data_IF_051147009680
#
_entry.id   IF_051147009680
#
_cell.length_a   1.000
_cell.length_b   1.000
_cell.length_c   1.000
_cell.angle_alpha   90.00
_cell.angle_beta   90.00
_cell.angle_gamma   90.00
#
_symmetry.space_group_name_H-M   'P 1'
#
loop_
_entity.id
_entity.type
_entity.pdbx_description
1 polymer ?
2 non-polymer ?
3 non-polymer ?
4 water ?
#
# COMPACT_ATOMS: atom_id res chain seq x y z
N UNK A 1 -16.80 -24.15 -8.12
CA UNK A 1 -16.90 -23.06 -9.08
C UNK A 1 -15.60 -22.29 -9.30
N UNK A 2 -14.48 -23.01 -9.24
CA UNK A 2 -13.18 -22.39 -9.51
C UNK A 2 -12.98 -22.06 -10.97
N UNK A 3 -13.83 -22.57 -11.87
CA UNK A 3 -13.74 -22.25 -13.29
C UNK A 3 -14.03 -20.77 -13.55
N UNK A 4 -15.02 -20.23 -12.85
CA UNK A 4 -15.30 -18.81 -12.98
C UNK A 4 -14.13 -17.96 -12.51
N UNK A 5 -13.49 -18.35 -11.40
CA UNK A 5 -12.37 -17.59 -10.86
C UNK A 5 -11.22 -17.50 -11.85
N UNK A 6 -10.87 -18.63 -12.47
CA UNK A 6 -9.82 -18.63 -13.49
C UNK A 6 -10.12 -17.61 -14.59
N UNK A 7 -11.38 -17.57 -15.05
CA UNK A 7 -11.74 -16.64 -16.12
C UNK A 7 -11.60 -15.21 -15.65
N UNK A 8 -11.99 -14.92 -14.41
CA UNK A 8 -11.79 -13.59 -13.84
C UNK A 8 -10.31 -13.25 -13.81
N UNK A 9 -9.48 -14.20 -13.40
CA UNK A 9 -8.05 -13.93 -13.36
C UNK A 9 -7.48 -13.74 -14.75
N UNK A 10 -8.07 -14.41 -15.76
CA UNK A 10 -7.54 -14.29 -17.12
C UNK A 10 -7.83 -12.91 -17.68
N UNK A 11 -9.06 -12.42 -17.50
CA UNK A 11 -9.40 -11.07 -17.93
C UNK A 11 -8.48 -10.05 -17.27
N UNK A 12 -8.34 -10.12 -15.94
CA UNK A 12 -7.46 -9.21 -15.22
C UNK A 12 -6.04 -9.28 -15.74
N UNK A 13 -5.53 -10.50 -15.97
CA UNK A 13 -4.18 -10.63 -16.49
C UNK A 13 -4.06 -9.98 -17.87
N UNK A 14 -5.07 -10.17 -18.72
CA UNK A 14 -5.02 -9.61 -20.06
C UNK A 14 -5.10 -8.10 -20.04
N UNK A 15 -5.99 -7.54 -19.21
CA UNK A 15 -6.11 -6.10 -19.13
C UNK A 15 -4.79 -5.45 -18.71
N UNK A 16 -4.15 -6.00 -17.69
CA UNK A 16 -2.91 -5.43 -17.17
C UNK A 16 -1.79 -5.50 -18.20
N UNK A 17 -1.68 -6.61 -18.93
CA UNK A 17 -0.60 -6.86 -19.88
C UNK A 17 -0.87 -6.29 -21.26
N UNK A 18 -2.06 -5.76 -21.51
CA UNK A 18 -2.36 -5.22 -22.83
C UNK A 18 -1.52 -3.97 -23.08
N UNK A 19 -1.05 -3.83 -24.32
CA UNK A 19 -0.14 -2.74 -24.65
C UNK A 19 -0.79 -1.40 -24.29
N UNK A 20 0.01 -0.51 -23.68
CA UNK A 20 -0.53 0.74 -23.16
C UNK A 20 0.58 1.79 -23.11
N UNK A 21 0.27 3.00 -23.58
CA UNK A 21 1.19 4.12 -23.45
C UNK A 21 1.08 4.80 -22.09
N UNK A 22 0.20 4.30 -21.22
CA UNK A 22 -0.01 4.97 -19.94
C UNK A 22 1.30 5.09 -19.17
N UNK A 23 1.97 3.95 -18.94
CA UNK A 23 3.17 3.96 -18.12
C UNK A 23 4.23 4.90 -18.67
N UNK A 24 4.30 5.07 -19.99
CA UNK A 24 5.31 5.88 -20.59
C UNK A 24 5.02 7.37 -20.45
N UNK A 25 3.73 7.72 -20.49
CA UNK A 25 3.36 9.08 -20.18
C UNK A 25 3.66 9.39 -18.71
N UNK A 26 3.34 8.48 -17.80
CA UNK A 26 3.58 8.84 -16.41
C UNK A 26 5.08 8.87 -16.12
N UNK A 27 5.87 8.01 -16.80
CA UNK A 27 7.32 8.08 -16.61
C UNK A 27 7.86 9.44 -16.99
N UNK A 28 7.50 9.92 -18.19
CA UNK A 28 7.90 11.27 -18.58
C UNK A 28 7.63 12.30 -17.49
N UNK A 29 6.40 12.34 -16.99
CA UNK A 29 6.06 13.35 -16.00
C UNK A 29 6.87 13.13 -14.71
N UNK A 30 6.90 11.89 -14.22
CA UNK A 30 7.62 11.61 -12.97
C UNK A 30 9.09 12.01 -13.10
N UNK A 31 9.69 11.74 -14.26
CA UNK A 31 11.10 12.06 -14.47
C UNK A 31 11.35 13.57 -14.49
N UNK A 32 10.45 14.34 -15.09
CA UNK A 32 10.55 15.80 -14.99
C UNK A 32 10.43 16.24 -13.55
N UNK A 33 9.46 15.67 -12.81
CA UNK A 33 9.25 16.09 -11.43
C UNK A 33 10.47 15.80 -10.58
N UNK A 34 11.04 14.61 -10.71
CA UNK A 34 12.23 14.27 -9.92
C UNK A 34 13.38 15.24 -10.19
N UNK A 35 13.67 15.53 -11.46
CA UNK A 35 14.79 16.40 -11.76
C UNK A 35 14.57 17.80 -11.18
N UNK A 36 13.33 18.28 -11.22
CA UNK A 36 13.02 19.60 -10.69
C UNK A 36 13.09 19.62 -9.17
N UNK A 37 12.67 18.53 -8.51
CA UNK A 37 12.79 18.43 -7.05
C UNK A 37 14.25 18.26 -6.62
N UNK A 38 15.04 17.50 -7.38
CA UNK A 38 16.46 17.34 -7.09
C UNK A 38 17.24 18.66 -7.19
N UNK A 39 16.67 19.68 -7.82
CA UNK A 39 17.30 20.99 -7.92
C UNK A 39 17.04 21.87 -6.72
N UNK A 40 16.27 21.40 -5.75
CA UNK A 40 15.86 22.20 -4.60
C UNK A 40 16.54 21.68 -3.34
N UNK A 41 16.83 22.62 -2.43
CA UNK A 41 17.67 22.36 -1.27
C UNK A 41 17.12 21.21 -0.42
N UNK A 42 15.82 21.22 -0.16
CA UNK A 42 15.25 20.23 0.76
C UNK A 42 15.08 18.85 0.15
N UNK A 43 15.06 18.73 -1.18
CA UNK A 43 14.72 17.48 -1.85
C UNK A 43 15.85 16.96 -2.73
N UNK A 44 17.11 17.29 -2.40
CA UNK A 44 18.23 16.95 -3.27
C UNK A 44 18.37 15.45 -3.50
N UNK A 45 18.05 14.65 -2.49
CA UNK A 45 18.19 13.21 -2.61
C UNK A 45 16.89 12.47 -2.85
N UNK A 46 15.83 13.18 -3.27
CA UNK A 46 14.58 12.52 -3.56
C UNK A 46 14.76 11.58 -4.75
N UNK A 47 14.11 10.42 -4.68
CA UNK A 47 14.17 9.44 -5.74
C UNK A 47 12.94 8.55 -5.64
N UNK A 48 12.81 7.69 -6.64
CA UNK A 48 11.68 6.78 -6.72
C UNK A 48 11.86 5.62 -5.73
N UNK A 49 10.78 5.23 -5.05
CA UNK A 49 10.87 4.04 -4.21
C UNK A 49 11.14 2.80 -5.06
N UNK A 50 10.34 2.58 -6.08
CA UNK A 50 10.57 1.50 -7.04
C UNK A 50 11.09 2.11 -8.34
N UNK A 51 12.34 1.79 -8.68
CA UNK A 51 12.96 2.26 -9.91
C UNK A 51 12.75 1.23 -11.00
N UNK A 52 12.36 1.69 -12.19
CA UNK A 52 11.98 0.83 -13.28
C UNK A 52 10.52 0.41 -13.25
N UNK A 53 9.87 0.48 -12.10
CA UNK A 53 8.45 0.13 -11.95
C UNK A 53 7.69 1.40 -11.56
N UNK A 54 7.49 2.29 -12.54
CA UNK A 54 6.60 3.43 -12.37
C UNK A 54 5.15 2.99 -12.25
N UNK A 55 4.84 1.73 -12.55
CA UNK A 55 3.47 1.25 -12.65
C UNK A 55 3.14 0.34 -11.47
N UNK A 56 3.10 0.93 -10.28
CA UNK A 56 2.49 0.31 -9.13
C UNK A 56 1.02 0.74 -9.08
N UNK A 57 0.11 -0.25 -9.03
CA UNK A 57 -1.33 0.00 -9.08
C UNK A 57 -1.97 -0.33 -7.74
N UNK A 58 -2.71 0.63 -7.17
CA UNK A 58 -3.51 0.35 -5.98
C UNK A 58 -4.79 -0.41 -6.35
N UNK A 59 -5.53 0.11 -7.32
CA UNK A 59 -6.78 -0.50 -7.79
C UNK A 59 -6.47 -1.50 -8.89
N UNK A 60 -6.49 -2.79 -8.55
CA UNK A 60 -6.17 -3.85 -9.49
C UNK A 60 -7.10 -3.86 -10.71
N UNK A 61 -8.15 -3.05 -10.71
CA UNK A 61 -9.10 -3.00 -11.82
C UNK A 61 -9.07 -1.68 -12.57
N UNK A 62 -8.25 -0.73 -12.15
CA UNK A 62 -8.15 0.59 -12.79
C UNK A 62 -6.76 0.75 -13.41
N UNK A 63 -6.59 0.42 -14.69
CA UNK A 63 -5.26 0.50 -15.30
C UNK A 63 -4.76 1.93 -15.48
N UNK A 64 -5.63 2.93 -15.47
CA UNK A 64 -5.21 4.31 -15.67
C UNK A 64 -4.86 5.03 -14.38
N UNK A 65 -4.92 4.35 -13.23
CA UNK A 65 -4.61 4.95 -11.94
C UNK A 65 -3.26 4.44 -11.45
N UNK A 66 -2.31 5.33 -11.31
CA UNK A 66 -0.95 4.98 -10.91
C UNK A 66 -0.64 5.56 -9.54
N UNK A 67 0.30 4.92 -8.85
CA UNK A 67 0.61 5.27 -7.48
C UNK A 67 2.13 5.21 -7.33
N UNK A 68 2.78 6.36 -7.13
CA UNK A 68 4.23 6.37 -7.05
C UNK A 68 4.67 6.98 -5.73
N UNK A 69 5.82 6.54 -5.25
CA UNK A 69 6.39 7.01 -3.99
C UNK A 69 7.72 7.68 -4.26
N UNK A 70 7.86 8.92 -3.81
CA UNK A 70 9.12 9.63 -3.84
C UNK A 70 9.74 9.51 -2.46
N UNK A 71 10.90 8.85 -2.38
CA UNK A 71 11.56 8.66 -1.10
C UNK A 71 12.71 9.66 -0.97
N UNK A 72 13.02 9.97 0.29
CA UNK A 72 14.09 10.91 0.63
C UNK A 72 14.75 10.39 1.91
N UNK A 73 16.05 10.10 1.85
CA UNK A 73 16.71 9.51 3.01
C UNK A 73 16.99 10.57 4.08
N UNK A 74 16.63 10.26 5.32
CA UNK A 74 16.98 11.14 6.44
C UNK A 74 17.88 10.37 7.40
N UNK A 75 19.14 10.78 7.55
CA UNK A 75 20.00 10.10 8.52
C UNK A 75 19.64 10.49 9.95
N UNK A 76 19.90 9.55 10.86
CA UNK A 76 19.95 9.80 12.31
C UNK A 76 18.71 10.55 12.81
N UNK A 77 17.54 10.02 12.50
CA UNK A 77 16.32 10.65 13.01
C UNK A 77 15.91 9.97 14.30
N UNK A 78 15.26 10.75 15.17
CA UNK A 78 14.62 10.22 16.37
C UNK A 78 13.11 10.21 16.16
N UNK A 79 12.51 9.02 16.31
CA UNK A 79 11.07 8.88 16.28
C UNK A 79 10.53 8.93 17.70
N UNK A 80 9.51 9.74 17.92
CA UNK A 80 8.71 9.72 19.13
C UNK A 80 7.33 9.23 18.74
N UNK A 81 6.86 8.18 19.40
CA UNK A 81 5.55 7.63 19.09
C UNK A 81 4.46 8.59 19.54
N UNK A 82 3.44 8.77 18.69
CA UNK A 82 2.37 9.72 18.95
C UNK A 82 1.18 9.02 19.59
N UNK A 83 0.86 9.41 20.83
CA UNK A 83 -0.40 9.08 21.48
C UNK A 83 -0.67 7.58 21.52
N UNK A 84 0.38 6.80 21.75
CA UNK A 84 0.30 5.33 21.75
C UNK A 84 -0.42 4.78 20.53
N UNK A 85 -0.35 5.49 19.39
CA UNK A 85 -1.03 4.99 18.20
C UNK A 85 -0.31 3.79 17.59
N UNK A 86 0.93 3.52 18.00
CA UNK A 86 1.76 2.40 17.56
C UNK A 86 2.28 2.61 16.13
N UNK A 87 1.51 3.29 15.28
CA UNK A 87 1.89 3.47 13.89
C UNK A 87 2.27 4.91 13.51
N UNK A 88 1.87 5.91 14.31
CA UNK A 88 2.10 7.30 13.98
C UNK A 88 3.19 7.88 14.87
N UNK A 89 4.03 8.74 14.30
CA UNK A 89 5.26 9.18 14.94
C UNK A 89 5.57 10.64 14.64
N UNK A 90 6.05 11.34 15.66
CA UNK A 90 6.81 12.56 15.46
C UNK A 90 8.21 12.21 14.96
N UNK A 91 8.74 13.03 14.05
CA UNK A 91 10.09 12.87 13.52
C UNK A 91 10.96 13.97 14.10
N UNK A 92 11.88 13.59 14.97
CA UNK A 92 12.92 14.46 15.46
C UNK A 92 14.25 14.04 14.84
N UNK A 93 15.27 14.82 15.11
CA UNK A 93 16.60 14.56 14.59
C UNK A 93 17.60 14.44 15.73
N UNK A 94 18.59 13.54 15.56
CA UNK A 94 19.79 13.61 16.38
C UNK A 94 20.63 14.82 15.97
N UNK A 95 20.57 15.20 14.69
CA UNK A 95 21.03 16.49 14.18
C UNK A 95 22.45 16.83 14.64
N UNK A 96 23.34 15.87 14.45
CA UNK A 96 24.73 16.08 14.86
C UNK A 96 25.43 17.03 13.88
N UNK A 97 25.08 17.02 12.58
CA UNK A 97 25.26 18.24 11.78
C UNK A 97 23.94 18.99 11.68
N UNK A 98 23.75 19.98 12.57
CA UNK A 98 22.47 20.67 12.69
C UNK A 98 21.95 21.18 11.34
N UNK A 99 22.86 21.50 10.42
CA UNK A 99 22.47 21.89 9.06
C UNK A 99 22.12 20.65 8.22
N UNK A 100 21.09 19.95 8.68
CA UNK A 100 20.47 18.93 7.84
C UNK A 100 19.69 19.62 6.74
N UNK A 101 19.61 19.04 5.55
CA UNK A 101 18.94 19.72 4.44
C UNK A 101 17.48 20.02 4.71
N UNK A 102 16.85 19.32 5.64
CA UNK A 102 15.46 19.57 6.00
C UNK A 102 15.33 20.51 7.17
N UNK A 103 16.43 21.09 7.65
CA UNK A 103 16.38 22.03 8.77
C UNK A 103 15.34 23.12 8.55
N UNK A 104 15.12 23.52 7.28
CA UNK A 104 14.15 24.55 6.96
C UNK A 104 12.71 24.16 7.27
N UNK A 105 12.42 22.87 7.51
CA UNK A 105 11.08 22.41 7.83
C UNK A 105 10.91 22.07 9.31
N UNK A 106 11.70 22.70 10.17
CA UNK A 106 11.71 22.40 11.59
C UNK A 106 10.79 23.33 12.36
N UNK A 107 10.14 22.79 13.38
CA UNK A 107 9.39 23.57 14.37
C UNK A 107 9.92 23.12 15.73
N UNK A 108 11.07 23.68 16.12
CA UNK A 108 11.71 23.27 17.35
C UNK A 108 12.42 21.94 17.20
N UNK A 109 11.88 20.90 17.84
CA UNK A 109 12.43 19.57 17.71
C UNK A 109 11.79 18.77 16.57
N UNK A 110 10.63 19.21 16.08
CA UNK A 110 9.70 18.32 15.37
C UNK A 110 9.64 18.70 13.89
N UNK A 111 9.92 17.73 13.03
CA UNK A 111 9.84 17.91 11.59
C UNK A 111 8.40 18.15 11.16
N UNK A 112 8.13 19.29 10.51
CA UNK A 112 6.78 19.62 10.08
C UNK A 112 6.48 18.99 8.72
N UNK A 113 5.42 18.18 8.68
CA UNK A 113 4.96 17.56 7.44
C UNK A 113 4.20 18.56 6.56
N UNK A 114 3.27 19.32 7.15
CA UNK A 114 2.48 20.23 6.34
C UNK A 114 3.36 21.26 5.67
N UNK A 115 4.48 21.62 6.31
CA UNK A 115 5.44 22.52 5.70
C UNK A 115 6.20 21.83 4.58
N UNK A 116 6.73 20.63 4.84
CA UNK A 116 7.42 19.90 3.79
C UNK A 116 6.51 19.66 2.60
N UNK A 117 5.27 19.26 2.86
CA UNK A 117 4.31 19.00 1.78
C UNK A 117 4.00 20.26 0.99
N UNK A 118 3.76 21.39 1.68
CA UNK A 118 3.42 22.60 0.95
C UNK A 118 4.54 23.04 0.03
N UNK A 119 5.79 22.71 0.37
CA UNK A 119 6.92 23.04 -0.52
C UNK A 119 7.06 22.00 -1.62
N UNK A 120 7.01 20.72 -1.23
CA UNK A 120 6.89 19.64 -2.18
C UNK A 120 5.77 19.91 -3.18
N UNK A 121 4.58 20.23 -2.68
CA UNK A 121 3.46 20.52 -3.57
C UNK A 121 3.69 21.78 -4.39
N UNK A 122 4.51 22.70 -3.90
CA UNK A 122 4.75 23.93 -4.65
C UNK A 122 5.77 23.72 -5.76
N UNK A 123 6.85 22.98 -5.48
CA UNK A 123 7.81 22.63 -6.54
C UNK A 123 7.11 21.82 -7.61
N UNK A 124 6.32 20.83 -7.20
CA UNK A 124 5.57 20.04 -8.15
C UNK A 124 4.66 20.93 -8.98
N UNK A 125 3.95 21.86 -8.31
CA UNK A 125 3.08 22.80 -9.01
C UNK A 125 3.84 23.63 -10.03
N UNK A 126 5.10 23.98 -9.72
CA UNK A 126 5.91 24.80 -10.60
C UNK A 126 6.46 24.03 -11.80
N UNK A 127 6.49 22.71 -11.75
CA UNK A 127 6.93 21.92 -12.89
C UNK A 127 5.77 21.45 -13.77
N UNK A 128 4.63 21.07 -13.17
CA UNK A 128 3.42 20.79 -13.96
C UNK A 128 2.95 22.05 -14.65
N UNK A 129 3.34 23.22 -14.12
CA UNK A 129 3.12 24.48 -14.81
C UNK A 129 3.95 24.54 -16.10
N UNK A 130 5.25 24.20 -16.01
CA UNK A 130 6.16 24.25 -17.16
C UNK A 130 6.15 22.96 -17.98
N UNK A 131 4.98 22.36 -18.19
CA UNK A 131 4.88 21.09 -18.90
C UNK A 131 4.96 21.33 -20.40
N UNK A 132 5.90 20.68 -21.06
CA UNK A 132 5.92 20.63 -22.51
C UNK A 132 5.15 19.40 -22.98
N UNK A 133 4.78 19.41 -24.27
CA UNK A 133 4.08 18.30 -24.92
C UNK A 133 2.69 18.08 -24.35
N UNK A 134 2.50 16.98 -23.62
CA UNK A 134 1.18 16.57 -23.16
C UNK A 134 0.75 17.39 -21.93
N UNK A 135 -0.55 17.39 -21.70
CA UNK A 135 -1.19 18.24 -20.70
C UNK A 135 -1.42 17.47 -19.41
N UNK A 136 -1.00 18.05 -18.29
CA UNK A 136 -1.16 17.44 -16.97
C UNK A 136 -1.68 18.50 -16.01
N UNK A 137 -2.53 18.08 -15.05
CA UNK A 137 -3.09 18.99 -14.06
C UNK A 137 -2.87 18.42 -12.67
N UNK A 138 -2.76 19.33 -11.69
CA UNK A 138 -2.58 18.95 -10.30
C UNK A 138 -3.92 19.07 -9.59
N UNK A 139 -4.45 17.94 -9.14
CA UNK A 139 -5.66 17.89 -8.34
C UNK A 139 -5.23 17.76 -6.88
N UNK A 140 -5.14 18.89 -6.21
CA UNK A 140 -4.67 18.94 -4.82
C UNK A 140 -5.86 18.72 -3.90
N UNK A 141 -5.94 17.54 -3.30
CA UNK A 141 -7.04 17.17 -2.42
C UNK A 141 -6.52 16.85 -1.02
N UNK A 142 -7.44 16.85 -0.05
CA UNK A 142 -7.09 16.66 1.35
C UNK A 142 -6.40 15.32 1.58
N UNK A 143 -5.88 15.17 2.80
CA UNK A 143 -5.05 14.03 3.12
C UNK A 143 -3.60 14.35 2.81
N UNK A 144 -2.71 14.07 3.77
CA UNK A 144 -1.30 14.30 3.53
C UNK A 144 -0.69 13.30 2.57
N UNK A 145 -1.21 12.06 2.54
CA UNK A 145 -0.71 11.05 1.62
C UNK A 145 -1.86 10.34 0.92
N UNK A 146 -1.92 10.36 -0.44
CA UNK A 146 -0.92 10.96 -1.35
C UNK A 146 -0.82 12.47 -1.23
N UNK A 147 0.37 13.03 -1.49
CA UNK A 147 0.55 14.47 -1.41
C UNK A 147 -0.25 15.19 -2.49
N UNK A 148 -0.13 14.72 -3.73
CA UNK A 148 -0.84 15.29 -4.87
C UNK A 148 -1.38 14.14 -5.72
N UNK A 149 -2.39 14.45 -6.51
CA UNK A 149 -2.84 13.59 -7.58
C UNK A 149 -2.72 14.35 -8.88
N UNK A 150 -1.93 13.81 -9.81
CA UNK A 150 -1.78 14.34 -11.15
C UNK A 150 -2.77 13.65 -12.08
N UNK A 151 -3.46 14.44 -12.89
CA UNK A 151 -4.31 13.92 -13.96
C UNK A 151 -3.64 14.21 -15.30
N UNK A 152 -3.26 13.15 -16.01
CA UNK A 152 -2.68 13.24 -17.35
C UNK A 152 -3.74 12.88 -18.38
N UNK A 153 -3.87 13.68 -19.42
CA UNK A 153 -4.86 13.45 -20.48
C UNK A 153 -6.23 13.32 -19.81
N UNK A 154 -7.14 12.55 -20.41
CA UNK A 154 -8.49 12.43 -19.88
C UNK A 154 -8.61 11.32 -18.84
N UNK A 155 -7.76 10.29 -18.92
CA UNK A 155 -7.99 9.10 -18.12
C UNK A 155 -6.91 8.79 -17.08
N UNK A 156 -5.70 9.34 -17.21
CA UNK A 156 -4.57 8.88 -16.40
C UNK A 156 -4.47 9.70 -15.11
N UNK A 157 -4.36 9.01 -13.98
CA UNK A 157 -4.21 9.67 -12.69
C UNK A 157 -2.96 9.12 -11.99
N UNK A 158 -2.15 10.02 -11.43
CA UNK A 158 -0.96 9.61 -10.69
C UNK A 158 -1.04 10.18 -9.28
N UNK A 159 -1.04 9.30 -8.29
CA UNK A 159 -0.88 9.68 -6.88
C UNK A 159 0.60 9.66 -6.53
N UNK A 160 1.11 10.78 -6.00
CA UNK A 160 2.49 10.89 -5.59
C UNK A 160 2.56 11.06 -4.07
N UNK A 161 3.16 10.10 -3.39
CA UNK A 161 3.34 10.14 -1.95
C UNK A 161 4.79 10.42 -1.61
N UNK A 162 5.02 11.40 -0.74
CA UNK A 162 6.36 11.66 -0.23
C UNK A 162 6.62 10.80 1.00
N UNK A 163 7.85 10.30 1.11
CA UNK A 163 8.19 9.32 2.13
C UNK A 163 9.60 9.59 2.62
N UNK A 164 9.77 9.63 3.93
CA UNK A 164 11.10 9.65 4.51
C UNK A 164 11.60 8.21 4.59
N UNK A 165 12.88 8.00 4.34
CA UNK A 165 13.49 6.69 4.43
C UNK A 165 14.45 6.65 5.60
N UNK A 166 14.32 5.64 6.45
CA UNK A 166 15.22 5.48 7.58
C UNK A 166 15.92 4.13 7.44
N UNK A 167 17.23 4.14 7.50
CA UNK A 167 17.99 2.89 7.46
C UNK A 167 18.31 2.36 8.86
N UNK A 168 17.69 2.90 9.90
CA UNK A 168 17.90 2.32 11.22
C UNK A 168 16.86 1.22 11.52
N UNK A 169 17.07 0.56 12.65
CA UNK A 169 16.24 -0.56 13.06
C UNK A 169 14.79 -0.12 13.20
N UNK A 170 13.88 -1.05 12.93
CA UNK A 170 12.46 -0.73 12.94
C UNK A 170 11.98 -0.39 14.36
N UNK A 171 10.95 0.44 14.47
CA UNK A 171 10.47 0.84 15.81
C UNK A 171 9.93 -0.36 16.57
N UNK A 172 10.00 -0.23 17.90
CA UNK A 172 9.61 -1.30 18.81
C UNK A 172 8.21 -1.82 18.52
N UNK A 173 7.33 -0.96 18.01
CA UNK A 173 5.95 -1.36 17.72
C UNK A 173 5.89 -2.48 16.68
N UNK A 174 6.96 -2.67 15.90
CA UNK A 174 7.05 -3.74 14.91
C UNK A 174 7.68 -5.01 15.45
N UNK A 175 8.21 -5.00 16.69
CA UNK A 175 9.10 -6.08 17.14
C UNK A 175 8.44 -7.45 17.07
N UNK A 176 7.13 -7.53 17.25
CA UNK A 176 6.40 -8.79 17.20
C UNK A 176 5.58 -8.95 15.94
N UNK A 177 5.80 -8.10 14.94
CA UNK A 177 5.08 -8.16 13.69
C UNK A 177 5.82 -9.01 12.68
N UNK A 178 5.33 -8.96 11.44
CA UNK A 178 5.94 -9.70 10.34
C UNK A 178 6.19 -11.17 10.74
N UNK A 179 5.16 -11.84 11.25
CA UNK A 179 5.32 -13.18 11.82
C UNK A 179 5.34 -14.22 10.70
N UNK A 180 6.40 -14.16 9.89
CA UNK A 180 6.57 -15.04 8.75
C UNK A 180 7.45 -16.25 9.08
N UNK A 181 7.82 -16.44 10.35
CA UNK A 181 8.90 -17.37 10.68
C UNK A 181 8.59 -18.79 10.26
N UNK A 182 7.34 -19.21 10.42
CA UNK A 182 6.96 -20.57 10.08
C UNK A 182 6.54 -20.70 8.64
N UNK A 183 6.62 -19.61 7.88
CA UNK A 183 6.27 -19.60 6.46
C UNK A 183 7.49 -19.29 5.61
N UNK A 184 8.04 -18.06 5.66
CA UNK A 184 9.19 -17.64 4.88
C UNK A 184 10.53 -17.85 5.60
N UNK A 185 10.50 -18.22 6.88
CA UNK A 185 11.62 -18.63 7.72
C UNK A 185 12.07 -17.49 8.62
N UNK A 186 12.69 -17.83 9.74
CA UNK A 186 13.22 -16.81 10.61
C UNK A 186 14.38 -16.06 9.97
N UNK A 187 15.17 -16.73 9.15
CA UNK A 187 16.31 -16.02 8.58
C UNK A 187 15.85 -14.99 7.55
N UNK A 188 14.76 -15.26 6.84
CA UNK A 188 14.25 -14.24 5.92
C UNK A 188 13.70 -13.07 6.69
N UNK A 189 12.99 -13.34 7.80
CA UNK A 189 12.47 -12.25 8.62
C UNK A 189 13.58 -11.30 9.05
N UNK A 190 14.69 -11.87 9.53
CA UNK A 190 15.82 -11.04 9.95
C UNK A 190 16.37 -10.22 8.78
N UNK A 191 16.52 -10.86 7.61
CA UNK A 191 16.97 -10.14 6.41
C UNK A 191 16.07 -8.93 6.16
N UNK A 192 14.75 -9.17 6.14
CA UNK A 192 13.82 -8.10 5.83
C UNK A 192 13.93 -6.97 6.82
N UNK A 193 14.05 -7.29 8.11
CA UNK A 193 14.08 -6.25 9.13
C UNK A 193 15.39 -5.48 9.14
N UNK A 194 16.39 -5.94 8.40
CA UNK A 194 17.57 -5.14 8.15
C UNK A 194 17.35 -4.15 7.02
N UNK A 195 16.25 -4.28 6.29
CA UNK A 195 15.97 -3.32 5.24
C UNK A 195 15.47 -2.01 5.85
N UNK A 196 15.52 -0.91 5.11
CA UNK A 196 15.01 0.36 5.64
C UNK A 196 13.52 0.31 5.90
N UNK A 197 13.02 1.34 6.59
CA UNK A 197 11.57 1.52 6.67
C UNK A 197 11.26 2.96 6.26
N UNK A 198 9.98 3.20 5.94
CA UNK A 198 9.55 4.48 5.40
C UNK A 198 8.51 5.12 6.31
N UNK A 199 8.39 6.44 6.19
CA UNK A 199 7.43 7.22 6.94
C UNK A 199 6.73 8.19 6.00
N UNK A 200 5.40 8.15 5.96
CA UNK A 200 4.65 9.04 5.07
C UNK A 200 3.84 10.01 5.93
N UNK A 201 3.62 11.24 5.48
CA UNK A 201 2.79 12.18 6.27
C UNK A 201 1.36 11.70 6.33
N UNK A 202 0.78 11.76 7.53
CA UNK A 202 -0.54 11.18 7.78
C UNK A 202 -1.00 11.58 9.17
N UNK A 203 -2.32 11.75 9.31
CA UNK A 203 -2.99 11.97 10.59
C UNK A 203 -3.73 10.71 11.01
N UNK A 204 -3.84 10.50 12.33
CA UNK A 204 -4.61 9.36 12.82
C UNK A 204 -6.10 9.60 12.66
N UNK A 205 -6.58 10.77 13.06
CA UNK A 205 -7.98 11.14 12.90
C UNK A 205 -8.17 12.05 11.69
N UNK A 206 -9.43 12.30 11.36
CA UNK A 206 -9.80 13.15 10.24
C UNK A 206 -10.53 14.41 10.70
N UNK A 211 -4.97 17.08 12.99
CA UNK A 211 -4.46 18.30 13.60
C UNK A 211 -2.93 18.38 13.60
N UNK A 212 -2.25 17.26 13.84
CA UNK A 212 -0.85 17.26 14.23
C UNK A 212 0.06 16.74 13.12
N UNK A 213 1.35 17.09 13.22
CA UNK A 213 2.34 16.81 12.17
C UNK A 213 2.99 15.44 12.40
N UNK A 214 2.18 14.42 12.16
CA UNK A 214 2.59 13.04 12.41
C UNK A 214 2.96 12.35 11.10
N UNK A 215 3.73 11.26 11.24
CA UNK A 215 4.13 10.41 10.14
C UNK A 215 3.80 8.97 10.48
N UNK A 216 3.49 8.18 9.45
CA UNK A 216 3.04 6.81 9.63
C UNK A 216 4.01 5.87 8.95
N UNK A 217 4.27 4.73 9.59
CA UNK A 217 5.15 3.74 9.02
C UNK A 217 4.53 3.16 7.76
N UNK A 218 5.39 2.85 6.78
CA UNK A 218 5.01 2.28 5.50
C UNK A 218 6.00 1.19 5.16
N UNK A 219 5.50 -0.01 4.86
CA UNK A 219 6.37 -1.14 4.54
C UNK A 219 6.06 -1.71 3.15
N UNK A 220 5.62 -0.84 2.22
CA UNK A 220 5.18 -1.35 0.93
C UNK A 220 6.31 -2.08 0.19
N UNK A 221 7.57 -1.72 0.44
CA UNK A 221 8.67 -2.45 -0.18
C UNK A 221 8.79 -3.86 0.39
N UNK A 222 8.44 -4.08 1.66
CA UNK A 222 8.52 -5.42 2.23
C UNK A 222 7.38 -6.28 1.72
N UNK A 223 6.18 -5.71 1.68
CA UNK A 223 5.05 -6.38 1.05
C UNK A 223 5.39 -6.81 -0.38
N UNK A 224 6.04 -5.93 -1.15
CA UNK A 224 6.38 -6.32 -2.52
C UNK A 224 7.37 -7.49 -2.52
N UNK A 225 8.39 -7.42 -1.68
CA UNK A 225 9.39 -8.49 -1.65
C UNK A 225 8.77 -9.81 -1.24
N UNK A 226 7.82 -9.80 -0.30
CA UNK A 226 7.16 -11.04 0.08
C UNK A 226 6.37 -11.61 -1.08
N UNK A 227 5.58 -10.77 -1.75
CA UNK A 227 4.73 -11.28 -2.81
C UNK A 227 5.53 -11.90 -3.95
N UNK A 228 6.72 -11.40 -4.20
CA UNK A 228 7.51 -11.94 -5.31
C UNK A 228 8.41 -13.11 -4.91
N UNK A 229 8.47 -13.46 -3.62
CA UNK A 229 9.25 -14.62 -3.16
C UNK A 229 8.43 -15.13 -1.96
N UNK A 230 7.33 -15.83 -2.27
CA UNK A 230 6.19 -15.99 -1.36
C UNK A 230 6.00 -17.41 -0.86
N UNK A 231 6.78 -18.38 -1.31
CA UNK A 231 6.52 -19.76 -1.00
C UNK A 231 7.33 -20.22 0.19
N UNK A 232 6.86 -21.28 0.84
CA UNK A 232 7.75 -21.93 1.81
C UNK A 232 8.91 -22.61 1.10
N UNK A 233 8.64 -23.23 -0.05
CA UNK A 233 9.70 -23.77 -0.89
C UNK A 233 10.34 -22.64 -1.69
N UNK A 234 11.66 -22.67 -1.80
CA UNK A 234 12.33 -21.60 -2.54
C UNK A 234 11.97 -21.63 -4.02
N UNK A 235 11.48 -22.75 -4.53
CA UNK A 235 11.15 -22.91 -5.93
C UNK A 235 9.66 -22.68 -6.24
N UNK A 236 8.86 -22.26 -5.26
CA UNK A 236 7.42 -22.05 -5.49
C UNK A 236 7.19 -21.17 -6.72
N UNK A 237 6.28 -21.62 -7.58
CA UNK A 237 5.88 -20.94 -8.81
C UNK A 237 7.00 -20.83 -9.84
N UNK A 238 8.10 -21.57 -9.67
CA UNK A 238 9.10 -21.57 -10.73
C UNK A 238 8.81 -22.65 -11.74
N UNK A 239 8.35 -23.82 -11.28
CA UNK A 239 8.05 -24.94 -12.15
C UNK A 239 6.58 -24.99 -12.47
N UNK A 240 6.08 -26.19 -12.79
CA UNK A 240 4.67 -26.45 -12.93
C UNK A 240 4.12 -27.45 -11.92
N UNK A 241 4.98 -28.25 -11.28
CA UNK A 241 4.54 -29.15 -10.22
C UNK A 241 4.44 -28.46 -8.86
N UNK A 242 5.03 -27.26 -8.70
CA UNK A 242 4.85 -26.45 -7.50
C UNK A 242 4.41 -25.04 -7.94
N UNK A 243 3.24 -24.99 -8.58
CA UNK A 243 2.61 -23.75 -8.97
C UNK A 243 1.45 -23.49 -8.01
N UNK A 244 1.46 -22.31 -7.35
CA UNK A 244 0.50 -22.04 -6.27
C UNK A 244 -0.43 -20.90 -6.64
N UNK A 245 -1.50 -20.74 -5.84
CA UNK A 245 -2.54 -19.76 -6.09
C UNK A 245 -2.57 -18.64 -5.06
N UNK A 246 -1.44 -18.37 -4.38
CA UNK A 246 -1.41 -17.29 -3.40
C UNK A 246 -1.68 -15.93 -4.06
N UNK A 247 -0.92 -15.60 -5.12
CA UNK A 247 -1.11 -14.30 -5.76
C UNK A 247 -2.47 -14.21 -6.42
N UNK A 248 -2.99 -15.33 -6.94
CA UNK A 248 -4.35 -15.29 -7.50
C UNK A 248 -5.37 -14.96 -6.41
N UNK A 249 -5.26 -15.60 -5.24
CA UNK A 249 -6.20 -15.34 -4.16
C UNK A 249 -6.16 -13.88 -3.73
N UNK A 250 -4.96 -13.29 -3.64
CA UNK A 250 -4.89 -11.87 -3.32
C UNK A 250 -5.62 -11.04 -4.36
N UNK A 251 -5.34 -11.30 -5.65
CA UNK A 251 -5.97 -10.52 -6.71
C UNK A 251 -7.48 -10.65 -6.67
N UNK A 252 -7.98 -11.85 -6.36
CA UNK A 252 -9.42 -12.04 -6.24
C UNK A 252 -9.98 -11.29 -5.05
N UNK A 253 -9.29 -11.30 -3.91
CA UNK A 253 -9.77 -10.53 -2.75
C UNK A 253 -9.79 -9.05 -3.07
N UNK A 254 -8.73 -8.55 -3.70
CA UNK A 254 -8.69 -7.13 -4.06
C UNK A 254 -9.81 -6.79 -5.01
N UNK A 255 -10.04 -7.64 -6.03
CA UNK A 255 -11.05 -7.34 -7.04
C UNK A 255 -12.45 -7.42 -6.46
N UNK A 256 -12.69 -8.35 -5.54
CA UNK A 256 -13.98 -8.38 -4.85
C UNK A 256 -14.27 -7.04 -4.16
N UNK A 257 -13.33 -6.57 -3.33
CA UNK A 257 -13.54 -5.31 -2.61
C UNK A 257 -13.75 -4.15 -3.57
N UNK A 258 -12.84 -4.00 -4.56
CA UNK A 258 -12.97 -2.92 -5.53
C UNK A 258 -14.34 -2.95 -6.22
N UNK A 259 -14.82 -4.15 -6.56
CA UNK A 259 -16.15 -4.23 -7.20
C UNK A 259 -17.26 -3.86 -6.23
N UNK A 260 -17.13 -4.22 -4.95
CA UNK A 260 -18.19 -3.88 -4.01
C UNK A 260 -18.16 -2.39 -3.66
N UNK A 261 -16.96 -1.82 -3.54
CA UNK A 261 -16.86 -0.37 -3.35
C UNK A 261 -17.48 0.39 -4.52
N UNK A 262 -17.19 -0.06 -5.76
CA UNK A 262 -17.84 0.57 -6.92
C UNK A 262 -19.34 0.35 -6.89
N UNK A 263 -19.78 -0.86 -6.57
CA UNK A 263 -21.22 -1.13 -6.57
C UNK A 263 -21.97 -0.25 -5.58
N UNK A 264 -21.31 0.19 -4.51
CA UNK A 264 -22.00 0.89 -3.44
C UNK A 264 -21.41 2.28 -3.17
N UNK A 265 -20.72 2.86 -4.16
CA UNK A 265 -20.03 4.12 -3.93
C UNK A 265 -20.98 5.25 -3.57
N UNK A 266 -22.28 5.11 -3.84
CA UNK A 266 -23.25 6.12 -3.46
C UNK A 266 -23.71 5.98 -2.02
N UNK A 267 -23.44 4.85 -1.36
CA UNK A 267 -23.95 4.62 -0.01
C UNK A 267 -22.94 4.96 1.08
N UNK A 268 -21.67 5.16 0.72
CA UNK A 268 -20.58 5.57 1.63
C UNK A 268 -20.12 4.51 2.65
N UNK A 269 -20.96 3.54 3.02
CA UNK A 269 -20.60 2.60 4.09
C UNK A 269 -19.30 1.86 3.84
N UNK A 270 -18.80 1.81 2.60
CA UNK A 270 -17.58 1.08 2.29
C UNK A 270 -16.39 1.97 2.01
N UNK A 271 -16.50 3.28 2.24
CA UNK A 271 -15.47 4.21 1.80
C UNK A 271 -14.16 4.03 2.57
N UNK A 272 -14.21 3.57 3.81
CA UNK A 272 -13.00 3.43 4.62
C UNK A 272 -12.24 2.15 4.35
N UNK A 273 -12.84 1.18 3.67
CA UNK A 273 -12.13 -0.05 3.37
C UNK A 273 -11.18 0.16 2.19
N UNK A 274 -10.03 -0.48 2.23
CA UNK A 274 -9.05 -0.32 1.16
C UNK A 274 -8.26 -1.59 0.96
N UNK A 275 -7.40 -1.58 -0.06
CA UNK A 275 -6.45 -2.66 -0.31
C UNK A 275 -5.70 -3.08 0.94
N UNK A 276 -5.36 -2.14 1.84
CA UNK A 276 -4.67 -2.50 3.07
C UNK A 276 -5.39 -3.65 3.76
N UNK A 277 -6.70 -3.53 3.92
CA UNK A 277 -7.43 -4.50 4.72
C UNK A 277 -7.40 -5.89 4.08
N UNK A 278 -7.46 -5.96 2.75
CA UNK A 278 -7.48 -7.27 2.11
C UNK A 278 -6.08 -7.84 2.09
N UNK A 279 -5.09 -7.01 1.76
CA UNK A 279 -3.70 -7.48 1.82
C UNK A 279 -3.34 -7.96 3.21
N UNK A 280 -3.76 -7.23 4.24
CA UNK A 280 -3.44 -7.65 5.61
C UNK A 280 -4.07 -9.00 5.92
N UNK A 281 -5.37 -9.15 5.67
CA UNK A 281 -6.04 -10.42 5.92
C UNK A 281 -5.40 -11.55 5.12
N UNK A 282 -5.02 -11.28 3.88
CA UNK A 282 -4.36 -12.28 3.06
C UNK A 282 -3.09 -12.77 3.71
N UNK A 283 -2.23 -11.86 4.15
CA UNK A 283 -0.96 -12.27 4.74
C UNK A 283 -1.19 -13.01 6.04
N UNK A 284 -2.26 -12.66 6.77
CA UNK A 284 -2.57 -13.45 7.96
C UNK A 284 -2.91 -14.89 7.57
N UNK A 285 -3.62 -15.07 6.45
CA UNK A 285 -3.95 -16.43 6.04
C UNK A 285 -2.71 -17.15 5.51
N UNK A 286 -1.74 -16.40 4.97
CA UNK A 286 -0.46 -17.00 4.61
C UNK A 286 0.29 -17.54 5.82
N UNK A 287 0.24 -16.82 6.95
CA UNK A 287 0.86 -17.38 8.15
C UNK A 287 0.07 -18.58 8.65
N UNK A 288 -1.26 -18.49 8.65
CA UNK A 288 -2.07 -19.62 9.11
C UNK A 288 -1.82 -20.87 8.29
N UNK A 289 -1.65 -20.72 6.98
CA UNK A 289 -1.46 -21.82 6.04
C UNK A 289 -0.11 -21.65 5.37
N UNK A 290 0.99 -22.04 6.04
CA UNK A 290 2.34 -21.79 5.51
C UNK A 290 2.82 -22.75 4.42
N UNK A 291 2.18 -23.88 4.24
CA UNK A 291 2.68 -24.87 3.30
C UNK A 291 2.24 -24.54 1.88
N UNK A 292 3.16 -24.69 0.93
CA UNK A 292 2.78 -24.47 -0.45
C UNK A 292 1.69 -25.43 -0.90
N UNK A 293 1.60 -26.60 -0.29
CA UNK A 293 0.57 -27.57 -0.65
C UNK A 293 -0.81 -27.13 -0.21
N UNK A 294 -0.90 -26.16 0.70
CA UNK A 294 -2.17 -25.55 1.06
C UNK A 294 -2.60 -24.49 0.07
N UNK A 295 -1.80 -24.23 -0.96
CA UNK A 295 -2.12 -23.20 -1.95
C UNK A 295 -2.00 -23.78 -3.34
N UNK A 296 -2.36 -25.05 -3.49
CA UNK A 296 -2.24 -25.75 -4.75
C UNK A 296 -3.05 -25.02 -5.83
N UNK A 297 -2.46 -24.89 -7.02
CA UNK A 297 -3.17 -24.29 -8.15
C UNK A 297 -4.57 -24.87 -8.31
N UNK A 298 -4.69 -26.20 -8.19
CA UNK A 298 -5.97 -26.87 -8.40
C UNK A 298 -7.00 -26.52 -7.34
N UNK A 299 -6.58 -26.00 -6.18
CA UNK A 299 -7.49 -25.66 -5.09
C UNK A 299 -7.83 -24.18 -5.05
N UNK A 300 -7.80 -23.51 -6.21
CA UNK A 300 -8.02 -22.06 -6.23
C UNK A 300 -9.33 -21.71 -5.55
N UNK A 301 -10.39 -22.46 -5.84
CA UNK A 301 -11.69 -22.15 -5.28
C UNK A 301 -11.72 -22.31 -3.76
N UNK A 302 -11.20 -23.42 -3.27
CA UNK A 302 -11.17 -23.61 -1.82
C UNK A 302 -10.24 -22.59 -1.17
N UNK A 303 -9.11 -22.28 -1.82
CA UNK A 303 -8.17 -21.32 -1.24
C UNK A 303 -8.76 -19.92 -1.16
N UNK A 304 -9.42 -19.50 -2.25
CA UNK A 304 -10.14 -18.22 -2.22
C UNK A 304 -11.14 -18.18 -1.09
N UNK A 305 -11.82 -19.30 -0.83
CA UNK A 305 -12.88 -19.33 0.16
C UNK A 305 -12.31 -19.20 1.57
N UNK A 306 -11.15 -19.81 1.83
CA UNK A 306 -10.48 -19.60 3.12
C UNK A 306 -10.16 -18.13 3.33
N UNK A 307 -9.73 -17.44 2.28
CA UNK A 307 -9.43 -16.02 2.39
C UNK A 307 -10.69 -15.22 2.68
N UNK A 308 -11.74 -15.44 1.89
CA UNK A 308 -13.01 -14.77 2.15
C UNK A 308 -13.50 -15.08 3.56
N UNK A 309 -13.44 -16.34 3.95
CA UNK A 309 -13.91 -16.76 5.26
C UNK A 309 -13.16 -16.03 6.37
N UNK A 310 -11.83 -16.02 6.30
CA UNK A 310 -11.05 -15.30 7.31
C UNK A 310 -11.37 -13.81 7.30
N UNK A 311 -11.47 -13.20 6.10
CA UNK A 311 -11.84 -11.79 6.06
C UNK A 311 -13.18 -11.54 6.73
N UNK A 312 -14.18 -12.41 6.48
CA UNK A 312 -15.47 -12.23 7.14
C UNK A 312 -15.34 -12.37 8.66
N UNK A 313 -14.48 -13.28 9.12
CA UNK A 313 -14.29 -13.42 10.57
C UNK A 313 -13.71 -12.15 11.17
N UNK A 314 -12.77 -11.51 10.47
CA UNK A 314 -12.20 -10.26 10.95
C UNK A 314 -13.27 -9.19 11.08
N UNK A 315 -14.14 -9.09 10.08
CA UNK A 315 -15.18 -8.09 10.10
C UNK A 315 -16.11 -8.26 11.29
N UNK A 316 -16.64 -9.48 11.48
CA UNK A 316 -17.64 -9.67 12.53
C UNK A 316 -17.04 -9.50 13.91
N UNK A 317 -15.80 -9.92 14.09
CA UNK A 317 -15.16 -9.76 15.39
C UNK A 317 -14.56 -8.37 15.55
N UNK A 318 -14.55 -7.57 14.47
CA UNK A 318 -13.95 -6.24 14.47
C UNK A 318 -12.49 -6.28 14.85
N UNK A 319 -11.75 -7.26 14.33
CA UNK A 319 -10.34 -7.40 14.62
C UNK A 319 -9.57 -7.69 13.35
N UNK A 320 -8.58 -6.86 13.07
CA UNK A 320 -7.72 -7.10 11.93
C UNK A 320 -6.39 -6.42 12.27
N UNK A 321 -5.48 -7.16 12.88
CA UNK A 321 -4.23 -6.54 13.28
C UNK A 321 -3.37 -6.26 12.06
N UNK A 322 -2.81 -5.07 12.02
CA UNK A 322 -1.81 -4.76 11.03
C UNK A 322 -0.74 -5.85 11.03
N UNK A 323 -0.30 -6.24 9.83
CA UNK A 323 0.65 -7.35 9.73
C UNK A 323 2.01 -7.00 10.30
N UNK A 324 2.39 -5.73 10.27
CA UNK A 324 3.70 -5.33 10.77
C UNK A 324 3.66 -4.85 12.21
N UNK A 325 2.51 -4.35 12.65
CA UNK A 325 2.35 -3.75 13.98
C UNK A 325 1.16 -4.45 14.62
N UNK A 326 1.39 -5.57 15.31
CA UNK A 326 0.25 -6.40 15.75
C UNK A 326 -0.73 -5.67 16.66
N UNK A 327 -0.29 -4.63 17.37
CA UNK A 327 -1.22 -3.93 18.26
C UNK A 327 -2.04 -2.87 17.57
N UNK A 328 -1.89 -2.65 16.27
CA UNK A 328 -2.76 -1.73 15.55
C UNK A 328 -3.91 -2.52 14.93
N UNK A 329 -5.11 -2.31 15.45
CA UNK A 329 -6.30 -2.99 14.97
C UNK A 329 -6.92 -2.14 13.88
N UNK A 330 -6.77 -2.57 12.63
CA UNK A 330 -7.33 -1.87 11.49
C UNK A 330 -8.84 -1.79 11.54
N UNK A 331 -9.50 -2.76 12.21
CA UNK A 331 -10.96 -2.83 12.28
C UNK A 331 -11.52 -2.34 13.61
N UNK A 332 -10.73 -1.59 14.38
CA UNK A 332 -11.31 -1.02 15.60
C UNK A 332 -12.49 -0.12 15.27
N UNK A 333 -13.40 0.05 16.24
CA UNK A 333 -14.56 0.86 15.91
C UNK A 333 -14.25 2.35 15.85
N UNK A 334 -13.06 2.81 16.28
CA UNK A 334 -12.69 4.19 16.02
C UNK A 334 -12.26 4.43 14.59
N UNK A 335 -11.84 3.39 13.88
CA UNK A 335 -11.44 3.57 12.49
C UNK A 335 -12.56 3.24 11.52
N UNK A 336 -13.33 2.18 11.79
CA UNK A 336 -14.51 1.81 11.01
C UNK A 336 -15.62 1.42 11.97
N UNK A 337 -16.80 2.02 11.82
CA UNK A 337 -17.82 1.72 12.81
C UNK A 337 -18.61 0.46 12.45
N UNK A 338 -19.31 -0.05 13.45
CA UNK A 338 -19.89 -1.39 13.39
C UNK A 338 -20.79 -1.55 12.17
N UNK A 339 -21.64 -0.56 11.91
CA UNK A 339 -22.57 -0.63 10.78
C UNK A 339 -21.84 -0.71 9.44
N UNK A 340 -20.68 -0.06 9.32
CA UNK A 340 -19.92 -0.19 8.07
C UNK A 340 -19.38 -1.60 7.89
N UNK A 341 -18.80 -2.17 8.95
CA UNK A 341 -18.28 -3.53 8.85
C UNK A 341 -19.41 -4.54 8.72
N UNK A 342 -20.54 -4.28 9.37
CA UNK A 342 -21.69 -5.17 9.20
C UNK A 342 -22.25 -5.07 7.79
N UNK A 343 -22.26 -3.87 7.22
CA UNK A 343 -22.66 -3.74 5.82
C UNK A 343 -21.79 -4.58 4.90
N UNK A 344 -20.47 -4.47 5.04
CA UNK A 344 -19.57 -5.24 4.21
C UNK A 344 -19.73 -6.74 4.42
N UNK A 345 -19.96 -7.16 5.67
CA UNK A 345 -20.21 -8.57 5.93
C UNK A 345 -21.38 -9.08 5.10
N UNK A 346 -22.48 -8.32 5.10
CA UNK A 346 -23.67 -8.75 4.37
C UNK A 346 -23.42 -8.83 2.87
N UNK A 347 -22.71 -7.86 2.30
CA UNK A 347 -22.50 -7.89 0.85
C UNK A 347 -21.61 -9.07 0.44
N UNK A 348 -20.56 -9.36 1.20
CA UNK A 348 -19.68 -10.46 0.85
C UNK A 348 -20.39 -11.80 0.98
N UNK A 349 -21.24 -11.94 1.99
CA UNK A 349 -21.97 -13.18 2.12
C UNK A 349 -23.00 -13.33 1.00
N UNK A 350 -23.55 -12.22 0.50
CA UNK A 350 -24.40 -12.29 -0.67
C UNK A 350 -23.61 -12.70 -1.91
N UNK A 351 -22.36 -12.23 -2.03
CA UNK A 351 -21.55 -12.62 -3.17
C UNK A 351 -21.25 -14.11 -3.12
N UNK A 352 -20.76 -14.58 -1.96
CA UNK A 352 -20.38 -15.98 -1.85
C UNK A 352 -21.56 -16.91 -2.09
N UNK A 353 -22.77 -16.50 -1.70
CA UNK A 353 -23.92 -17.38 -1.77
C UNK A 353 -24.60 -17.36 -3.14
N UNK A 354 -24.17 -16.47 -4.03
CA UNK A 354 -24.70 -16.38 -5.39
C UNK A 354 -23.58 -16.51 -6.42
N UNK A 355 -22.50 -17.19 -6.04
CA UNK A 355 -21.35 -17.43 -6.93
C UNK A 355 -20.84 -16.13 -7.54
N UNK A 356 -20.58 -15.16 -6.66
CA UNK A 356 -19.91 -13.88 -6.92
C UNK A 356 -20.42 -13.19 -8.19
N UNK A 357 -21.60 -12.58 -8.14
CA UNK A 357 -22.08 -11.81 -9.31
C UNK A 357 -21.15 -10.69 -9.75
N UNK A 358 -20.32 -10.14 -8.86
CA UNK A 358 -19.35 -9.13 -9.30
C UNK A 358 -18.28 -9.69 -10.23
N UNK A 359 -18.12 -11.01 -10.28
CA UNK A 359 -17.18 -11.65 -11.19
C UNK A 359 -17.82 -12.10 -12.51
N UNK A 360 -19.02 -11.64 -12.84
CA UNK A 360 -19.70 -12.07 -14.07
C UNK A 360 -19.00 -11.63 -15.37
X LIG B 1 3.92 -19.74 -5.39
X LIG C 1 -6.39 3.11 7.81
X LIG C 1 -5.53 2.74 6.79
X LIG C 1 1.79 0.49 9.42
X LIG C 1 2.22 -0.47 7.18
X LIG C 1 2.39 -1.95 3.99
X LIG C 1 1.66 -3.13 3.66
X LIG C 1 0.90 -3.77 4.54
X LIG C 1 1.39 -2.25 6.25
X LIG C 1 0.11 -4.99 4.11
X LIG C 1 -0.56 1.20 10.23
X LIG C 1 -4.21 2.38 7.08
X LIG C 1 0.35 1.00 9.17
X LIG C 1 -0.12 1.28 7.88
X LIG C 1 -1.43 1.70 7.64
X LIG C 1 -2.33 1.93 8.69
X LIG C 1 -1.87 1.66 9.99
X LIG C 1 -3.73 2.38 8.41
X LIG C 1 -4.63 2.71 9.42
X LIG C 1 -5.94 3.11 9.11
X LIG C 1 0.40 -5.31 2.82
X LIG C 1 0.37 -6.05 4.88
X LIG C 1 -1.23 -4.79 4.18
X LIG C 1 2.46 0.51 8.12
X LIG C 1 2.75 -0.45 5.91
X LIG C 1 2.20 -1.56 5.34
X LIG C 1 0.71 -3.38 5.86
X LIG C 1 1.36 -1.60 7.43
X LIG C 1 3.05 -1.29 3.23
#
# INVERSE_FOLDING_TARGET
GASKLRAVLEKLKLSRDDISTAAGMVKGVVDHLLLRLKCDSAFRGVGLLNTGSYYEHVKISAPNEFDVMFKLEVPRIQLEEYSNTRAYYFVKFKRNPKENPLSQFLEGEILSASKMLSKFRKIIKEEINDIKDTDVIMKRKRGGSPAVTLLISEKISVDITLALESKSSWPASTQEGLRIQNWLSAKVRKQLRLKPFYLVPKHAKEGNGFQEETWRLSFSHIEKEILNNHGKSKTCCENKEEKCCRKDCLKLMKYLLEQLKERFKDKKHLDKFSSYHVKTAFFHVCTQNPQDSQWDRKDLGLCFDNCVTYFLQCLRTEKLENYFIPEFNLFSSNLIDKRSKEFLTKQIEYERNNEFPVFDEF
ZN ZN
YTU C10 C11 C13 C15 C18 C20 C21 C23 C25 C1 C12 C2 C3 C4 C5 C6 C7 C8 C9 F26 F27 F28 N14 N16 N17 N22 N24 O19
#
